data_IF_436347522369
#
_entry.id   IF_436347522369
#
_cell.length_a   1.000
_cell.length_b   1.000
_cell.length_c   1.000
_cell.angle_alpha   90.00
_cell.angle_beta   90.00
_cell.angle_gamma   90.00
#
_symmetry.space_group_name_H-M   'P 1'
#
loop_
_entity.id
_entity.type
_entity.pdbx_description
1 polymer ?
#
# COMPACT_ATOMS: atom_id res chain seq x y z
N UNK A 1 6.90 28.23 1.00
CA UNK A 1 7.86 27.07 1.51
C UNK A 1 6.55 26.22 1.54
N UNK A 2 7.31 24.68 0.24
CA UNK A 2 6.08 24.17 -0.23
C UNK A 2 6.73 22.87 0.84
N UNK A 3 5.97 22.19 2.35
CA UNK A 3 6.55 21.20 2.58
C UNK A 3 5.62 19.87 1.95
N UNK A 4 6.59 19.06 1.38
CA UNK A 4 5.95 17.65 0.56
C UNK A 4 6.44 16.90 1.90
N UNK A 5 6.00 16.40 2.61
CA UNK A 5 5.60 14.95 3.15
C UNK A 5 5.69 14.09 2.76
N UNK A 6 6.50 13.22 2.03
CA UNK A 6 6.00 11.84 1.81
C UNK A 6 7.69 11.22 1.87
N UNK A 7 7.03 10.41 2.58
CA UNK A 7 6.46 9.06 2.24
C UNK A 7 5.94 8.53 3.93
N UNK A 8 4.58 8.03 3.70
CA UNK A 8 4.25 7.18 4.89
C UNK A 8 4.61 5.90 3.97
N UNK A 9 5.02 4.60 4.35
CA UNK A 9 5.13 3.31 3.91
C UNK A 9 4.42 2.92 5.24
N UNK A 10 3.15 2.33 5.31
CA UNK A 10 2.14 1.72 5.77
C UNK A 10 1.85 0.32 4.88
N UNK A 11 2.66 -0.62 5.66
CA UNK A 11 2.67 -2.28 5.15
C UNK A 11 1.82 -2.81 6.27
N UNK A 12 0.46 -3.32 5.82
CA UNK A 12 -0.57 -3.96 6.78
C UNK A 12 -1.15 -5.41 5.86
N UNK A 13 -0.71 -6.13 7.25
CA UNK A 13 -1.01 -7.57 6.59
C UNK A 13 -2.76 -7.89 7.06
N UNK A 14 -3.64 -7.73 5.75
CA UNK A 14 -5.02 -8.35 6.08
C UNK A 14 -4.83 -9.78 6.50
N UNK A 15 -5.11 -9.97 8.14
CA UNK A 15 -5.24 -11.40 8.02
C UNK A 15 -6.49 -12.45 7.97
N UNK A 16 -7.63 -11.59 7.44
CA UNK A 16 -8.82 -12.02 6.84
C UNK A 16 -8.59 -12.76 5.43
N UNK A 17 -7.67 -12.45 4.48
CA UNK A 17 -7.46 -12.94 3.66
C UNK A 17 -6.05 -13.21 3.25
N UNK A 18 -5.21 -12.50 4.03
CA UNK A 18 -3.60 -12.51 3.60
C UNK A 18 -3.28 -11.83 2.66
N UNK A 19 -3.97 -10.69 2.11
CA UNK A 19 -3.43 -9.60 1.45
C UNK A 19 -2.40 -8.51 2.42
N UNK A 20 -1.17 -8.03 1.60
CA UNK A 20 -0.40 -7.30 1.68
C UNK A 20 -0.85 -5.86 1.16
N UNK A 21 -1.27 -4.76 1.98
CA UNK A 21 -0.94 -3.52 1.57
C UNK A 21 -0.51 -2.37 1.95
N UNK A 22 0.35 -2.15 0.85
CA UNK A 22 1.34 -0.65 0.58
C UNK A 22 0.42 0.42 0.72
N UNK A 23 0.36 1.24 1.41
CA UNK A 23 -0.11 2.79 1.34
C UNK A 23 1.71 3.69 1.12
N UNK A 24 1.30 4.17 0.13
CA UNK A 24 3.08 4.75 -0.40
C UNK A 24 2.35 6.12 -0.70
N UNK A 25 2.71 7.22 0.23
CA UNK A 25 2.08 8.63 -0.07
C UNK A 25 0.65 9.23 -0.12
N UNK A 26 0.15 10.27 -0.87
CA UNK A 26 -1.44 10.26 -0.42
C UNK A 26 -2.16 9.57 -1.55
N UNK A 27 -1.54 9.05 -2.73
CA UNK A 27 -2.26 8.50 -3.81
C UNK A 27 -2.34 7.26 -4.23
N UNK A 28 -1.18 6.86 -3.35
CA UNK A 28 -0.96 4.92 -3.94
C UNK A 28 -1.10 4.11 -3.03
N UNK A 29 -1.63 3.42 -3.50
CA UNK A 29 -2.42 2.08 -3.01
C UNK A 29 -1.84 0.66 -3.90
N UNK A 30 -1.06 0.13 -3.26
CA UNK A 30 -1.10 -1.58 -3.82
C UNK A 30 -1.63 -2.44 -3.00
N UNK A 31 -1.49 -3.41 -3.65
CA UNK A 31 -2.10 -5.04 -2.85
C UNK A 31 -1.48 -6.03 -3.52
N UNK A 32 -1.07 -6.85 -2.49
CA UNK A 32 -0.08 -7.86 -3.21
C UNK A 32 -1.05 -9.08 -2.56
N UNK A 33 -1.39 -9.98 -3.28
CA UNK A 33 -2.63 -11.23 -2.77
C UNK A 33 -1.36 -11.97 -2.54
N UNK A 34 -2.05 -13.21 -1.70
CA UNK A 34 -1.02 -14.43 -1.54
C UNK A 34 -0.37 -14.99 -1.96
N UNK A 35 -0.70 -15.04 -3.54
CA UNK A 35 0.66 -15.76 -4.33
C UNK A 35 1.34 -15.08 -4.99
N UNK A 36 1.70 -13.69 -4.59
CA UNK A 36 2.68 -12.80 -4.99
C UNK A 36 1.77 -12.17 -6.11
N UNK A 37 0.62 -12.51 -7.28
CA UNK A 37 0.21 -11.36 -7.91
C UNK A 37 -0.28 -9.81 -7.45
N UNK A 38 0.07 -8.82 -7.95
CA UNK A 38 -0.34 -7.74 -7.44
C UNK A 38 -0.94 -6.58 -8.06
N UNK A 39 -1.86 -5.35 -7.94
CA UNK A 39 -2.51 -4.69 -8.43
C UNK A 39 -2.64 -3.43 -7.82
N UNK A 40 -2.21 -2.32 -8.77
CA UNK A 40 -2.81 -0.96 -8.43
C UNK A 40 -3.79 -0.28 -8.24
N UNK A 41 -4.44 -0.11 -7.32
CA UNK A 41 -5.34 0.51 -6.85
C UNK A 41 -5.56 2.08 -6.58
N UNK A 42 -6.20 3.14 -7.66
CA UNK A 42 -6.47 4.31 -7.87
C UNK A 42 -7.83 4.65 -7.27
#
# INVERSE_FOLDING_TARGET
MTGFYIPIYLIRLDERNNQLIILAGDEIELTIDPDGEWRFLT
#
